data_IF_317229757639
#
_entry.id   IF_317229757639
#
_cell.length_a   1.000
_cell.length_b   1.000
_cell.length_c   1.000
_cell.angle_alpha   90.00
_cell.angle_beta   90.00
_cell.angle_gamma   90.00
#
_symmetry.space_group_name_H-M   'P 1'
#
loop_
_entity.id
_entity.type
_entity.pdbx_description
1 polymer ?
#
# COMPACT_ATOMS: atom_id res chain seq x y z
N UNK A 1 -12.58 -16.47 5.62
CA UNK A 1 -11.08 -15.12 5.46
C UNK A 1 -12.37 -14.23 5.51
N UNK A 2 -13.03 -13.40 6.05
CA UNK A 2 -14.19 -12.30 5.69
C UNK A 2 -13.21 -11.02 5.54
N UNK A 3 -13.50 -10.36 5.04
CA UNK A 3 -12.74 -8.64 4.91
C UNK A 3 -11.58 -8.32 4.65
N UNK A 4 -10.23 -9.85 3.79
CA UNK A 4 -9.44 -9.24 3.18
C UNK A 4 -9.76 -8.77 1.80
N UNK A 5 -10.41 -8.99 1.09
CA UNK A 5 -11.07 -8.70 -0.31
C UNK A 5 -11.72 -7.40 0.00
N UNK A 6 -12.10 -6.83 0.94
CA UNK A 6 -12.68 -5.86 0.99
C UNK A 6 -11.81 -4.02 0.87
N UNK A 7 -11.97 -2.83 0.01
CA UNK A 7 -11.24 -2.21 0.44
C UNK A 7 -11.62 -1.11 1.69
N UNK A 8 -10.48 -0.46 1.90
CA UNK A 8 -10.23 -0.15 3.53
C UNK A 8 -9.29 1.63 3.52
N UNK A 9 -9.55 2.36 4.33
CA UNK A 9 -8.88 3.36 4.28
C UNK A 9 -7.83 3.55 5.44
N UNK A 10 -6.91 4.29 4.94
CA UNK A 10 -5.65 4.20 5.96
C UNK A 10 -5.46 5.95 5.62
N UNK A 11 -5.72 6.19 7.34
CA UNK A 11 -5.45 7.90 7.63
C UNK A 11 -4.90 8.15 8.47
N UNK A 12 -3.72 8.92 8.25
CA UNK A 12 -2.09 9.24 9.02
C UNK A 12 -1.87 10.41 8.66
N UNK A 13 -0.82 11.44 9.83
CA UNK A 13 0.07 12.26 9.17
C UNK A 13 1.47 11.37 8.67
N UNK A 14 1.82 12.29 8.04
CA UNK A 14 3.28 11.63 7.71
C UNK A 14 3.99 13.31 7.12
N UNK A 15 5.11 13.52 7.88
CA UNK A 15 5.74 14.74 7.71
C UNK A 15 4.60 16.29 7.83
N UNK A 16 4.41 16.22 8.76
CA UNK A 16 2.80 17.74 8.88
C UNK A 16 2.02 17.15 7.58
N UNK A 17 2.04 16.71 7.10
CA UNK A 17 0.81 16.25 6.09
C UNK A 17 -0.25 15.11 6.29
N UNK A 18 -1.50 15.88 6.51
CA UNK A 18 -2.59 14.44 6.52
C UNK A 18 -2.61 13.72 5.09
N UNK A 19 -2.51 12.69 5.31
CA UNK A 19 -2.67 10.86 3.74
C UNK A 19 -3.78 10.43 3.81
N UNK A 20 -5.00 11.07 3.43
CA UNK A 20 -6.06 9.37 3.24
C UNK A 20 -6.26 8.71 2.26
N UNK A 21 -5.72 7.43 2.25
CA UNK A 21 -5.78 6.61 1.24
C UNK A 21 -6.37 5.59 1.29
N UNK A 22 -6.92 5.35 0.31
CA UNK A 22 -7.62 3.95 -0.34
C UNK A 22 -6.93 3.07 -0.65
N UNK A 23 -6.58 1.60 0.03
CA UNK A 23 -5.82 0.60 0.20
C UNK A 23 -7.24 -0.23 -0.53
N UNK A 24 -7.00 -0.84 -1.52
CA UNK A 24 -7.67 -1.78 -2.84
C UNK A 24 -6.85 -2.94 -2.79
N UNK A 25 -7.36 -4.14 -1.71
CA UNK A 25 -6.86 -5.47 -2.67
C UNK A 25 -7.41 -6.45 -3.75
N UNK A 26 -5.96 -6.82 -4.14
CA UNK A 26 -5.82 -7.30 -5.22
C UNK A 26 -5.52 -8.42 -5.24
N UNK A 27 -6.93 -9.02 -5.46
CA UNK A 27 -6.46 -10.87 -5.29
C UNK A 27 -6.26 -11.51 -6.21
N UNK A 28 -4.67 -12.27 -6.62
CA UNK A 28 -4.38 -13.14 -7.56
C UNK A 28 -5.01 -14.68 -7.07
N UNK A 29 -4.73 -15.09 -8.01
CA UNK A 29 -5.15 -16.84 -7.61
C UNK A 29 -4.21 -17.83 -6.29
N UNK A 30 -2.83 -17.30 -5.87
CA UNK A 30 -1.83 -17.65 -5.46
C UNK A 30 -1.56 -16.08 -4.60
N UNK A 31 -1.95 -15.35 -4.15
CA UNK A 31 -1.19 -13.94 -3.58
C UNK A 31 -2.36 -12.72 -3.49
N UNK A 32 -1.97 -11.82 -2.46
CA UNK A 32 -2.67 -10.87 -2.11
C UNK A 32 -2.18 -9.94 -2.41
N UNK A 33 -1.92 -8.60 -3.55
CA UNK A 33 -1.43 -7.31 -3.51
C UNK A 33 -2.66 -6.53 -3.47
N UNK A 34 -1.62 -5.03 -2.90
CA UNK A 34 -2.61 -4.08 -2.58
C UNK A 34 -2.09 -2.46 -3.49
N UNK A 35 -3.13 -2.50 -4.06
CA UNK A 35 -2.90 -1.34 -4.96
C UNK A 35 -3.72 -0.08 -3.93
N UNK A 36 -2.70 0.81 -4.08
CA UNK A 36 -2.74 2.65 -3.69
C UNK A 36 -2.50 3.48 -4.01
N UNK A 37 -3.46 4.79 -4.39
CA UNK A 37 -2.94 5.85 -4.82
C UNK A 37 -2.59 6.58 -3.86
N UNK A 38 -1.24 7.31 -4.20
CA UNK A 38 0.01 7.77 -3.53
C UNK A 38 0.44 8.73 -3.89
N UNK A 39 0.42 10.37 -3.91
CA UNK A 39 0.56 11.51 -4.82
C UNK A 39 0.06 11.45 -6.34
N UNK A 40 -0.91 11.11 -6.90
CA UNK A 40 -1.27 11.02 -7.88
C UNK A 40 -0.36 9.36 -8.83
N UNK A 41 0.52 8.50 -8.08
CA UNK A 41 1.20 6.98 -8.39
C UNK A 41 0.13 6.50 -7.95
N UNK A 42 -0.72 5.21 -8.61
CA UNK A 42 -0.67 3.97 -8.18
C UNK A 42 0.49 3.62 -7.54
N UNK A 43 0.73 3.06 -6.63
CA UNK A 43 1.85 1.56 -6.13
C UNK A 43 0.97 0.62 -5.45
N UNK A 44 1.62 -0.57 -5.92
CA UNK A 44 1.78 -2.14 -5.82
C UNK A 44 2.17 -2.41 -4.38
N UNK A 45 1.62 -3.14 -2.86
CA UNK A 45 2.64 -3.57 -2.07
C UNK A 45 1.83 -4.98 -2.07
N UNK A 46 3.20 -5.95 -2.10
CA UNK A 46 3.26 -7.06 -1.92
C UNK A 46 4.06 -7.66 -1.06
N UNK A 47 3.62 -8.80 -0.56
CA UNK A 47 4.20 -9.98 0.70
C UNK A 47 5.89 -10.17 -0.30
N UNK A 48 7.01 -9.86 0.67
CA UNK A 48 8.27 -10.13 0.18
C UNK A 48 8.91 -11.84 0.31
N UNK A 49 9.72 -12.43 0.63
CA UNK A 49 10.16 -13.69 1.06
C UNK A 49 10.14 -13.76 2.37
N UNK A 50 10.13 -12.88 3.28
CA UNK A 50 9.80 -12.75 4.84
C UNK A 50 9.08 -12.42 5.34
N UNK A 51 7.26 -12.42 4.33
CA UNK A 51 5.89 -11.98 4.61
C UNK A 51 5.68 -10.53 4.94
N UNK A 52 7.28 -9.90 4.67
CA UNK A 52 6.66 -8.25 4.82
C UNK A 52 6.17 -7.95 3.92
N UNK A 53 5.28 -6.88 3.68
CA UNK A 53 4.39 -6.25 2.61
C UNK A 53 5.55 -4.79 2.28
N UNK A 54 6.20 -4.82 0.74
CA UNK A 54 6.90 -3.61 0.30
C UNK A 54 6.07 -3.21 -0.81
N UNK A 55 6.37 -1.86 -1.13
CA UNK A 55 6.37 -1.38 -2.53
C UNK A 55 7.01 -1.96 -3.58
N UNK A 56 6.16 -2.56 -4.53
CA UNK A 56 6.76 -3.16 -5.59
C UNK A 56 6.28 -2.38 -6.63
N UNK A 57 7.26 -0.81 -7.65
CA UNK A 57 6.93 -0.20 -8.58
C UNK A 57 5.76 -0.25 -9.01
N UNK A 58 5.01 0.64 -9.17
CA UNK A 58 4.17 0.60 -10.45
C UNK A 58 4.75 1.40 -11.87
N UNK A 59 4.27 0.32 -13.19
CA UNK A 59 4.95 1.09 -14.30
C UNK A 59 4.89 2.02 -14.85
N UNK A 60 4.05 3.11 -14.11
CA UNK A 60 3.83 4.59 -14.01
C UNK A 60 4.44 5.61 -13.14
N UNK A 61 5.83 5.66 -13.09
CA UNK A 61 7.05 6.54 -12.79
C UNK A 61 6.79 7.49 -14.36
N UNK A 62 5.83 8.13 -14.32
CA UNK A 62 5.61 9.06 -15.66
C UNK A 62 6.70 10.22 -14.81
N UNK A 63 7.57 10.17 -15.54
CA UNK A 63 8.10 11.79 -16.03
C UNK A 63 8.94 11.91 -14.56
N UNK A 64 9.83 11.41 -13.60
CA UNK A 64 10.50 12.20 -12.61
C UNK A 64 9.87 12.29 -11.23
N UNK A 65 8.59 11.62 -11.25
CA UNK A 65 8.07 11.93 -9.49
C UNK A 65 8.59 10.72 -9.01
N UNK A 66 9.32 10.42 -8.16
CA UNK A 66 9.78 9.72 -7.33
C UNK A 66 8.94 9.85 -5.71
N UNK A 67 8.07 9.01 -5.65
CA UNK A 67 7.07 9.08 -4.05
C UNK A 67 8.22 9.00 -2.96
N UNK A 68 8.28 9.11 -1.54
CA UNK A 68 9.15 9.49 -1.34
C UNK A 68 9.12 8.09 -0.02
N UNK A 69 10.54 7.14 -0.44
CA UNK A 69 10.69 6.06 0.45
C UNK A 69 10.36 5.29 1.35
N UNK A 70 10.20 6.65 2.41
CA UNK A 70 10.18 6.58 3.64
C UNK A 70 8.28 6.08 3.74
N UNK A 71 7.68 7.34 3.19
CA UNK A 71 6.13 7.03 2.74
C UNK A 71 5.81 6.20 2.86
N UNK A 72 6.68 5.07 1.43
CA UNK A 72 5.56 3.86 1.11
C UNK A 72 6.17 2.48 1.90
N UNK A 73 7.40 2.54 2.50
CA UNK A 73 7.88 2.13 3.86
C UNK A 73 6.50 2.00 5.00
N UNK A 74 6.16 3.22 5.30
CA UNK A 74 4.98 4.18 6.79
C UNK A 74 3.54 2.97 6.37
N UNK A 75 3.68 3.33 5.18
CA UNK A 75 1.98 2.64 4.47
C UNK A 75 2.15 1.08 4.43
N UNK A 76 3.21 0.53 4.08
CA UNK A 76 3.27 -0.62 3.89
C UNK A 76 3.13 -1.20 5.14
N UNK A 77 3.36 -0.43 6.27
CA UNK A 77 3.47 -1.30 7.89
C UNK A 77 1.95 -0.74 8.34
N UNK A 78 1.68 -0.14 7.86
CA UNK A 78 -0.01 0.10 8.04
C UNK A 78 -0.96 -0.56 7.51
N UNK A 79 -0.81 -1.07 6.34
CA UNK A 79 -1.47 -2.32 5.77
C UNK A 79 -1.28 -3.30 6.54
N UNK A 80 -0.05 -4.08 6.56
CA UNK A 80 0.21 -5.35 7.23
C UNK A 80 -0.36 -4.65 8.56
N UNK A 81 -0.41 -3.79 9.34
CA UNK A 81 -0.92 -3.95 10.69
C UNK A 81 -2.49 -4.01 10.52
N UNK A 82 -3.20 -2.75 9.85
CA UNK A 82 -3.96 -3.15 9.38
C UNK A 82 -4.80 -4.77 9.00
N UNK A 83 -4.46 -5.42 8.04
CA UNK A 83 -5.14 -6.68 7.69
C UNK A 83 -4.65 -7.60 9.05
N UNK A 84 -3.31 -7.56 9.80
CA UNK A 84 -3.18 -8.52 10.63
C UNK A 84 -3.78 -8.31 11.86
N UNK A 85 -4.35 -7.42 12.05
CA UNK A 85 -5.37 -6.91 13.14
C UNK A 85 -7.03 -7.38 13.00
N UNK A 86 -7.27 -7.41 11.89
CA UNK A 86 -8.36 -8.44 11.40
C UNK A 86 -8.77 -9.68 11.81
#
# INVERSE_FOLDING_TARGET
MEGLDEPFMLKFEYKEKPHILEVRPWIQQYKISYKVTVEECEITFEEDEEGQLRAIGDKHVHAGHTVDPQLLQDIARRIQETVNGQ
#
